data_IF_047000471413
#
_entry.id   IF_047000471413
#
_cell.length_a   1.000
_cell.length_b   1.000
_cell.length_c   1.000
_cell.angle_alpha   90.00
_cell.angle_beta   90.00
_cell.angle_gamma   90.00
#
_symmetry.space_group_name_H-M   'P 1'
#
loop_
_entity.id
_entity.type
_entity.pdbx_description
1 polymer ?
#
# COMPACT_ATOMS: atom_id res chain seq x y z
N UNK A 1 -21.20 -20.24 -9.68
CA UNK A 1 -21.46 -19.44 -8.92
C UNK A 1 -20.52 -18.09 -8.63
N UNK A 2 -21.08 -17.16 -9.50
CA UNK A 2 -20.18 -15.93 -8.92
C UNK A 2 -20.53 -15.18 -8.09
N UNK A 3 -20.30 -14.75 -6.84
CA UNK A 3 -20.98 -13.97 -5.51
C UNK A 3 -20.91 -12.49 -6.46
N UNK A 4 -22.28 -11.83 -6.01
CA UNK A 4 -23.13 -10.58 -6.53
C UNK A 4 -22.64 -9.62 -5.10
N UNK A 5 -21.40 -8.61 -5.76
CA UNK A 5 -20.87 -7.57 -4.32
C UNK A 5 -21.35 -6.43 -5.51
N UNK A 6 -22.13 -5.62 -4.20
CA UNK A 6 -22.36 -4.43 -4.36
C UNK A 6 -21.13 -3.52 -3.60
N UNK A 7 -20.20 -2.54 -4.21
CA UNK A 7 -19.38 -1.55 -4.01
C UNK A 7 -19.70 -0.09 -4.18
N UNK A 8 -20.31 0.14 -2.67
CA UNK A 8 -20.58 1.67 -2.60
C UNK A 8 -19.55 2.16 -1.86
N UNK A 9 -18.90 3.48 -2.62
CA UNK A 9 -18.02 4.90 -2.23
C UNK A 9 -18.93 5.72 -1.61
N UNK A 10 -18.42 6.16 -0.43
CA UNK A 10 -19.06 7.03 0.15
C UNK A 10 -18.89 8.35 -0.52
N UNK A 11 -17.43 9.03 -0.45
CA UNK A 11 -16.77 9.88 -0.96
C UNK A 11 -15.40 9.37 -1.82
N UNK A 12 -15.38 10.25 -3.02
CA UNK A 12 -14.04 10.13 -3.79
C UNK A 12 -13.33 11.40 -3.87
N UNK A 13 -12.87 12.11 -2.90
CA UNK A 13 -12.05 13.52 -3.14
C UNK A 13 -10.94 13.54 -3.95
N UNK A 14 -11.37 14.25 -5.19
CA UNK A 14 -10.99 14.69 -6.45
C UNK A 14 -10.07 16.07 -6.38
N UNK A 15 -9.14 16.18 -5.25
CA UNK A 15 -8.45 17.65 -4.96
C UNK A 15 -7.56 17.98 -6.43
N UNK A 16 -7.22 19.40 -6.80
CA UNK A 16 -6.87 19.97 -8.21
C UNK A 16 -7.58 19.43 -9.42
N UNK A 17 -8.55 19.06 -9.37
CA UNK A 17 -9.32 18.46 -10.77
C UNK A 17 -10.55 19.31 -11.17
N UNK A 18 -10.13 20.09 -12.54
CA UNK A 18 -11.46 20.58 -13.11
C UNK A 18 -12.78 20.41 -12.99
N UNK A 19 -13.86 20.86 -12.32
CA UNK A 19 -14.98 20.20 -12.53
C UNK A 19 -15.46 19.97 -13.33
N UNK A 20 -15.35 19.87 -14.45
CA UNK A 20 -16.04 19.24 -15.63
C UNK A 20 -15.40 18.19 -15.97
N UNK A 21 -14.51 17.45 -15.12
CA UNK A 21 -13.29 16.11 -15.04
C UNK A 21 -14.12 15.74 -14.34
N UNK A 22 -14.54 15.71 -13.16
CA UNK A 22 -15.08 15.05 -12.36
C UNK A 22 -16.17 13.77 -12.57
N UNK A 23 -16.98 14.13 -13.35
CA UNK A 23 -18.33 13.40 -13.65
C UNK A 23 -17.47 12.44 -14.54
N UNK A 24 -16.33 12.68 -15.50
CA UNK A 24 -15.34 11.50 -16.48
C UNK A 24 -14.77 10.95 -15.82
N UNK A 25 -14.14 11.58 -15.03
CA UNK A 25 -13.50 10.54 -13.81
C UNK A 25 -13.86 9.76 -13.48
N UNK A 26 -15.01 10.07 -12.88
CA UNK A 26 -15.62 9.19 -11.55
C UNK A 26 -16.58 8.05 -12.24
N UNK A 27 -17.20 8.24 -13.54
CA UNK A 27 -17.46 7.23 -14.43
C UNK A 27 -16.04 6.28 -14.93
N UNK A 28 -14.84 6.63 -15.74
CA UNK A 28 -13.90 6.14 -16.17
C UNK A 28 -13.46 5.09 -14.70
N UNK A 29 -14.04 5.48 -13.12
CA UNK A 29 -13.23 4.93 -12.49
C UNK A 29 -14.08 3.17 -12.05
N UNK A 30 -15.59 3.27 -12.23
CA UNK A 30 -16.63 2.71 -12.17
C UNK A 30 -16.67 1.79 -13.20
N UNK A 31 -16.45 2.05 -14.21
CA UNK A 31 -16.20 0.73 -15.46
C UNK A 31 -15.39 0.26 -15.13
N UNK A 32 -13.91 0.76 -14.66
CA UNK A 32 -12.90 0.16 -14.51
C UNK A 32 -12.58 -0.65 -13.43
N UNK A 33 -13.26 -0.87 -12.16
CA UNK A 33 -13.72 -1.19 -11.00
C UNK A 33 -14.30 -2.64 -11.68
N UNK A 34 -15.53 -1.89 -12.28
CA UNK A 34 -16.10 -3.35 -12.67
C UNK A 34 -15.73 -4.04 -13.49
N UNK A 35 -14.67 -3.80 -14.68
CA UNK A 35 -13.87 -4.35 -15.49
C UNK A 35 -13.23 -5.38 -14.50
N UNK A 36 -12.53 -4.55 -13.41
CA UNK A 36 -11.35 -5.72 -12.57
C UNK A 36 -11.94 -6.82 -12.07
N UNK A 37 -12.81 -6.32 -11.22
CA UNK A 37 -13.74 -7.41 -10.70
C UNK A 37 -14.43 -8.78 -11.33
N UNK A 38 -14.34 -7.88 -12.56
CA UNK A 38 -15.21 -9.32 -13.50
C UNK A 38 -14.06 -10.31 -13.83
N UNK A 39 -12.85 -9.56 -14.51
CA UNK A 39 -11.93 -10.04 -14.97
C UNK A 39 -10.68 -10.89 -14.10
N UNK A 40 -10.54 -10.31 -12.94
CA UNK A 40 -9.99 -10.52 -11.80
C UNK A 40 -10.37 -11.35 -10.99
N UNK A 41 -11.84 -10.81 -10.52
CA UNK A 41 -12.38 -11.82 -9.28
C UNK A 41 -12.39 -10.50 -8.27
N UNK A 42 -13.46 -11.06 -7.35
CA UNK A 42 -13.81 -9.91 -6.11
C UNK A 42 -12.30 -10.17 -5.43
N UNK A 43 -11.77 -9.28 -4.52
CA UNK A 43 -11.13 -9.23 -3.53
C UNK A 43 -11.42 -9.85 -2.33
N UNK A 44 -10.79 -11.48 -2.06
CA UNK A 44 -11.34 -11.93 -0.69
C UNK A 44 -11.52 -11.23 0.25
N UNK A 45 -10.70 -9.73 0.89
CA UNK A 45 -11.26 -8.84 2.28
C UNK A 45 -12.83 -8.05 1.74
N UNK A 46 -13.33 -8.33 0.52
CA UNK A 46 -14.37 -7.74 -0.05
C UNK A 46 -15.43 -8.79 0.39
N UNK A 47 -15.30 -10.24 -0.11
CA UNK A 47 -15.83 -11.20 0.44
C UNK A 47 -16.11 -11.92 1.61
N UNK A 48 -15.04 -11.13 2.45
CA UNK A 48 -15.74 -11.54 3.77
C UNK A 48 -16.45 -10.69 4.01
N UNK A 49 -17.20 -9.07 3.62
CA UNK A 49 -18.18 -8.51 3.91
C UNK A 49 -17.45 -7.95 5.23
N UNK A 50 -17.80 -6.29 5.36
CA UNK A 50 -17.70 -5.66 6.20
C UNK A 50 -17.35 -4.23 5.64
N UNK A 51 -17.03 -3.05 6.06
CA UNK A 51 -16.23 -1.64 6.28
C UNK A 51 -14.97 -1.86 6.19
N UNK A 52 -14.40 -1.60 4.69
CA UNK A 52 -12.79 -1.27 4.59
C UNK A 52 -12.66 -0.11 4.82
N UNK A 53 -11.90 0.31 6.36
CA UNK A 53 -11.56 1.43 6.46
C UNK A 53 -10.69 2.47 5.85
N UNK A 54 -9.53 3.16 5.58
CA UNK A 54 -9.06 4.20 5.08
C UNK A 54 -8.07 3.12 4.05
N UNK A 55 -8.28 2.92 2.57
CA UNK A 55 -7.50 2.60 1.96
C UNK A 55 -6.95 3.27 1.42
N UNK A 56 -5.25 3.41 1.72
CA UNK A 56 -4.49 4.28 0.94
C UNK A 56 -3.83 3.69 -0.48
N UNK A 57 -4.63 4.21 -1.59
CA UNK A 57 -4.22 3.69 -2.70
C UNK A 57 -2.44 3.87 -2.97
N UNK A 58 -1.68 4.78 -1.89
CA UNK A 58 -0.23 5.05 -2.31
C UNK A 58 -0.12 6.26 -3.06
N UNK A 59 0.67 6.54 -3.49
CA UNK A 59 1.08 7.56 -4.13
C UNK A 59 1.28 7.10 -5.64
N UNK A 60 0.62 8.01 -6.88
CA UNK A 60 0.89 7.02 -7.80
C UNK A 60 0.78 8.79 -8.85
N UNK A 61 2.10 8.77 -10.05
CA UNK A 61 2.11 9.95 -10.64
C UNK A 61 1.23 10.24 -11.73
N UNK A 62 0.84 11.15 -12.30
CA UNK A 62 -0.26 11.59 -13.45
C UNK A 62 0.63 12.74 -14.69
N UNK A 63 0.62 12.41 -15.45
CA UNK A 63 1.01 13.04 -16.84
C UNK A 63 -0.22 14.70 -17.17
N UNK A 64 0.43 15.57 -16.60
CA UNK A 64 -0.20 16.83 -17.03
C UNK A 64 -0.71 16.47 -18.13
N UNK A 65 -2.08 16.76 -18.02
CA UNK A 65 -2.63 16.60 -19.76
C UNK A 65 -3.10 15.48 -19.94
N UNK A 66 -3.26 14.84 -18.91
CA UNK A 66 -3.96 13.13 -18.75
C UNK A 66 -5.38 13.46 -19.26
N UNK A 67 -5.75 12.51 -20.34
CA UNK A 67 -7.28 12.61 -19.93
C UNK A 67 -7.75 11.97 -19.46
N UNK A 68 -9.49 12.06 -18.76
CA UNK A 68 -9.75 12.11 -17.97
C UNK A 68 -10.13 10.26 -17.52
N UNK A 69 -10.17 9.47 -18.66
CA UNK A 69 -10.79 8.31 -18.43
C UNK A 69 -9.26 7.50 -18.30
N UNK A 70 -7.70 7.84 -18.82
CA UNK A 70 -6.88 7.31 -18.55
C UNK A 70 -6.56 7.69 -16.75
N UNK A 71 -7.03 8.71 -16.29
CA UNK A 71 -7.00 9.54 -14.67
C UNK A 71 -7.78 8.47 -13.90
N UNK A 72 -8.96 8.26 -14.28
CA UNK A 72 -10.12 6.86 -14.09
C UNK A 72 -9.34 5.94 -13.45
N UNK A 73 -8.94 5.28 -15.00
CA UNK A 73 -8.33 3.95 -14.71
C UNK A 73 -7.16 4.12 -14.11
N UNK A 74 -6.14 4.88 -13.65
CA UNK A 74 -5.08 4.26 -12.90
C UNK A 74 -5.58 4.82 -11.11
N UNK A 75 -6.70 5.36 -11.03
CA UNK A 75 -7.58 5.58 -9.68
C UNK A 75 -7.95 4.08 -9.41
N UNK A 76 -8.72 3.38 -10.14
CA UNK A 76 -9.50 2.11 -10.09
C UNK A 76 -8.43 1.25 -9.67
N UNK A 77 -7.42 1.19 -10.60
CA UNK A 77 -6.22 0.43 -10.16
C UNK A 77 -5.34 0.23 -9.42
N UNK A 78 -5.45 1.43 -8.34
CA UNK A 78 -4.74 1.72 -6.92
C UNK A 78 -5.90 1.45 -5.68
N UNK A 79 -7.28 1.92 -6.05
CA UNK A 79 -8.43 1.28 -4.95
C UNK A 79 -8.35 -0.09 -5.34
N UNK A 80 -8.43 -0.73 -6.36
CA UNK A 80 -8.52 -2.19 -6.65
C UNK A 80 -7.24 -2.93 -6.05
N UNK A 81 -5.96 -2.37 -6.09
CA UNK A 81 -5.12 -3.21 -4.89
C UNK A 81 -5.04 -2.96 -3.72
N UNK A 82 -5.55 -1.41 -3.47
CA UNK A 82 -5.88 -1.38 -2.00
C UNK A 82 -6.32 -2.02 -1.16
N UNK A 83 -7.57 -2.58 -2.15
CA UNK A 83 -8.95 -3.63 -1.66
C UNK A 83 -8.37 -4.87 -1.41
N UNK A 84 -7.28 -4.89 -1.81
CA UNK A 84 -6.41 -6.62 -2.17
C UNK A 84 -5.42 -7.04 -1.42
N UNK A 85 -4.82 -5.24 -0.64
CA UNK A 85 -3.90 -6.11 0.57
C UNK A 85 -4.19 -6.28 1.39
N UNK A 86 -5.58 -5.91 1.98
CA UNK A 86 -6.26 -5.52 3.33
C UNK A 86 -5.46 -4.29 3.98
N UNK A 87 -6.31 -3.67 5.48
CA UNK A 87 -5.41 -3.02 5.71
C UNK A 87 -4.35 -3.62 6.70
N UNK A 88 -3.02 -3.44 5.54
CA UNK A 88 -1.83 -4.17 6.26
C UNK A 88 -1.60 -2.76 7.10
N UNK A 89 -2.23 -3.22 8.54
CA UNK A 89 -1.45 -2.24 10.08
C UNK A 89 -0.22 -2.54 9.75
N UNK A 90 -0.01 -1.16 9.90
CA UNK A 90 1.88 -0.27 9.96
C UNK A 90 2.24 -0.40 11.20
N UNK A 91 1.96 -1.79 11.73
CA UNK A 91 2.88 -2.24 12.69
C UNK A 91 4.33 -2.39 12.57
N UNK A 92 4.84 -0.87 12.42
CA UNK A 92 6.05 -0.34 12.38
C UNK A 92 6.60 -1.37 13.08
N UNK A 93 8.02 -2.60 13.10
CA UNK A 93 8.69 -2.90 13.37
C UNK A 93 9.84 -2.37 13.37
N UNK A 94 10.26 -1.38 14.18
CA UNK A 94 11.10 -0.81 14.48
C UNK A 94 11.25 -1.47 16.08
N UNK A 95 11.06 -2.36 15.97
CA UNK A 95 11.43 -3.42 17.13
C UNK A 95 13.44 -3.16 16.81
N UNK A 96 13.66 -2.13 17.47
CA UNK A 96 15.21 -2.25 17.54
C UNK A 96 15.88 -3.26 18.80
N UNK A 97 15.97 -4.75 18.19
CA UNK A 97 16.52 -5.95 18.76
C UNK A 97 17.78 -5.55 18.83
N UNK A 98 18.26 -5.16 19.21
CA UNK A 98 19.38 -5.73 20.46
C UNK A 98 21.04 -6.32 19.48
N UNK A 99 21.44 -5.08 19.36
CA UNK A 99 23.20 -5.03 19.00
C UNK A 99 24.00 -5.76 19.74
N UNK A 100 24.13 -7.26 19.90
CA UNK A 100 24.96 -8.16 20.03
C UNK A 100 25.79 -7.72 20.93
N UNK A 101 25.72 -8.26 22.71
CA UNK A 101 27.08 -8.97 23.33
C UNK A 101 27.96 -9.24 22.08
N UNK A 102 29.17 -8.39 22.56
CA UNK A 102 30.27 -8.53 22.03
C UNK A 102 31.40 -7.75 22.83
N UNK A 103 31.55 -8.03 24.40
CA UNK A 103 32.73 -7.94 25.00
C UNK A 103 32.85 -8.88 26.18
N UNK A 104 32.80 -9.82 25.89
CA UNK A 104 33.88 -11.21 26.33
C UNK A 104 35.03 -11.82 25.98
N UNK A 105 36.14 -10.80 26.50
CA UNK A 105 37.64 -11.43 26.61
C UNK A 105 38.34 -12.47 25.67
N UNK A 106 39.27 -12.35 24.87
CA UNK A 106 40.64 -13.09 24.77
C UNK A 106 41.40 -12.41 23.81
N UNK A 107 42.46 -11.70 24.68
CA UNK A 107 43.95 -12.11 24.90
C UNK A 107 45.02 -12.28 23.45
N UNK A 108 45.53 -11.77 23.59
CA UNK A 108 46.90 -11.68 23.51
C UNK A 108 47.70 -10.05 22.74
N UNK A 109 48.44 -9.78 23.96
CA UNK A 109 49.17 -8.65 23.71
C UNK A 109 50.04 -8.56 25.34
N UNK A 110 51.36 -9.10 25.01
CA UNK A 110 52.12 -9.68 25.81
C UNK A 110 52.65 -8.33 27.06
N UNK A 111 52.68 -8.89 28.09
CA UNK A 111 54.36 -7.93 29.17
C UNK A 111 54.55 -9.30 29.96
N UNK A 112 55.88 -8.76 30.00
CA UNK A 112 56.79 -9.16 31.14
C UNK A 112 57.96 -10.67 31.84
N UNK A 113 59.05 -10.40 31.75
CA UNK A 113 60.08 -10.33 32.28
C UNK A 113 61.21 -10.45 32.21
N UNK A 114 61.38 -9.34 31.91
CA UNK A 114 63.27 -8.65 32.54
C UNK A 114 63.84 -8.90 34.35
N UNK A 115 64.82 -10.00 34.47
CA UNK A 115 65.52 -10.15 35.00
C UNK A 115 67.05 -9.44 34.68
N UNK A 116 67.67 -8.85 35.45
CA UNK A 116 68.65 -8.61 35.52
C UNK A 116 69.43 -8.76 36.14
N UNK A 117 70.99 -9.73 36.65
CA UNK A 117 71.41 -10.11 37.45
C UNK A 117 72.79 -9.00 37.59
#
# INVERSE_FOLDING_TARGET
>A
MQPSIELHIEELILHDFPARDHARIGTAIERELMRLCTEQGVPPELLRGGELGDIAPGSFHMNQGAMPEAIGRKIAHAVYRGMSLGTQSVSNPSRCSNLSNRDTVQTTQGWSNNTGG
#
